data_IF_702781705151
#
_entry.id   IF_702781705151
#
_cell.length_a   1.000
_cell.length_b   1.000
_cell.length_c   1.000
_cell.angle_alpha   90.00
_cell.angle_beta   90.00
_cell.angle_gamma   90.00
#
_symmetry.space_group_name_H-M   'P 1'
#
loop_
_entity.id
_entity.type
_entity.pdbx_description
1 polymer ?
#
# COMPACT_ATOMS: atom_id res chain seq x y z
N UNK A 1 -0.63 -58.28 28.25
CA UNK A 1 -0.93 -57.44 28.93
C UNK A 1 0.12 -56.15 28.58
N UNK A 2 1.28 -56.43 28.63
CA UNK A 2 2.66 -55.47 28.24
C UNK A 2 2.00 -54.60 27.14
N UNK A 3 1.49 -55.26 25.96
CA UNK A 3 1.74 -54.72 24.58
C UNK A 3 0.69 -53.68 24.32
N UNK A 4 -0.09 -54.23 25.32
CA UNK A 4 -1.50 -53.05 25.36
C UNK A 4 -1.38 -51.51 25.68
N UNK A 5 -0.54 -51.79 27.09
CA UNK A 5 0.21 -50.51 27.65
C UNK A 5 0.66 -49.32 26.50
N UNK A 6 1.63 -50.22 25.98
CA UNK A 6 2.72 -49.52 24.59
C UNK A 6 1.84 -48.50 23.66
N UNK A 7 0.93 -48.95 23.35
CA UNK A 7 -0.37 -48.53 21.80
C UNK A 7 -0.85 -47.13 22.68
N UNK A 8 -1.10 -47.48 24.15
CA UNK A 8 -1.87 -46.26 24.93
C UNK A 8 -0.61 -44.93 24.93
N UNK A 9 0.01 -45.07 24.93
CA UNK A 9 1.46 -43.68 25.17
C UNK A 9 1.49 -43.73 23.66
N UNK A 10 1.51 -43.96 22.94
CA UNK A 10 1.50 -43.24 21.43
C UNK A 10 0.80 -42.56 20.94
N UNK A 11 -0.81 -42.36 21.37
CA UNK A 11 -1.41 -41.52 21.27
C UNK A 11 -1.78 -40.08 21.75
N UNK A 12 -0.66 -39.84 22.58
CA UNK A 12 -0.91 -38.59 23.53
C UNK A 12 -0.06 -37.68 23.16
N UNK A 13 0.69 -38.23 22.24
CA UNK A 13 2.03 -37.07 21.71
C UNK A 13 1.65 -36.67 20.23
N UNK A 14 0.63 -36.54 19.62
CA UNK A 14 -0.16 -35.95 18.93
C UNK A 14 -1.07 -35.04 19.09
N UNK A 15 -0.69 -33.71 20.01
CA UNK A 15 -1.78 -32.63 19.53
C UNK A 15 -0.68 -31.26 20.37
N UNK A 16 0.04 -31.01 20.11
CA UNK A 16 0.61 -29.97 20.08
C UNK A 16 0.87 -29.09 18.60
N UNK A 17 0.11 -29.27 18.00
CA UNK A 17 0.11 -27.92 16.95
C UNK A 17 0.48 -26.60 18.25
N UNK A 18 1.25 -25.89 17.74
CA UNK A 18 1.55 -24.58 18.37
C UNK A 18 0.02 -23.61 17.89
N UNK A 19 -1.01 -23.02 18.36
CA UNK A 19 -2.09 -22.31 17.92
C UNK A 19 -0.96 -20.90 17.56
N UNK A 20 -0.88 -20.72 16.42
CA UNK A 20 -0.11 -19.37 15.79
C UNK A 20 -1.09 -18.60 16.55
N UNK A 21 -1.52 -18.27 17.25
CA UNK A 21 -2.35 -16.81 17.62
C UNK A 21 -1.72 -15.37 16.92
N UNK A 22 -2.56 -15.71 15.30
CA UNK A 22 -2.43 -14.65 14.52
C UNK A 22 -2.09 -13.20 15.50
N UNK A 23 -1.19 -12.62 15.66
CA UNK A 23 -1.29 -11.25 16.13
C UNK A 23 -1.85 -10.09 15.31
N UNK A 24 -2.86 -9.24 15.61
CA UNK A 24 -3.40 -8.38 15.21
C UNK A 24 -2.50 -7.15 15.14
N UNK A 25 -1.98 -6.48 14.45
CA UNK A 25 -1.04 -5.59 14.06
C UNK A 25 -1.56 -3.74 14.65
N UNK A 26 -2.74 -4.40 14.80
CA UNK A 26 -3.73 -3.01 15.35
C UNK A 26 -5.49 -3.16 15.01
N UNK A 27 -6.06 -1.96 15.35
CA UNK A 27 -7.40 -1.79 15.10
C UNK A 27 -7.93 -0.18 14.18
N UNK A 28 -8.30 -0.42 13.51
CA UNK A 28 -9.07 0.63 12.62
C UNK A 28 -9.89 1.56 13.75
N UNK A 29 -9.95 3.19 14.15
CA UNK A 29 -10.59 3.77 14.94
C UNK A 29 -11.58 4.38 14.42
N UNK A 30 -11.50 5.17 13.39
CA UNK A 30 -11.72 6.03 11.82
C UNK A 30 -14.01 5.08 11.85
N UNK A 31 -14.60 6.20 11.84
CA UNK A 31 -15.95 5.60 11.97
C UNK A 31 -16.11 5.60 10.30
N UNK A 32 -15.43 6.16 9.45
CA UNK A 32 -14.97 6.18 8.18
C UNK A 32 -14.03 5.36 7.36
N UNK A 33 -13.86 4.53 6.52
CA UNK A 33 -15.63 3.94 6.36
C UNK A 33 -16.32 2.95 7.04
N UNK A 34 -17.29 2.76 7.00
CA UNK A 34 -17.96 1.85 8.26
C UNK A 34 -17.48 0.61 8.24
N UNK A 35 -17.29 0.07 7.35
CA UNK A 35 -17.04 -1.40 6.97
C UNK A 35 -15.99 -1.43 7.70
N UNK A 36 -14.77 -0.76 7.97
CA UNK A 36 -13.41 -0.88 8.69
C UNK A 36 -13.33 -0.54 10.26
N UNK A 37 -14.31 0.32 10.25
CA UNK A 37 -14.39 0.72 12.01
C UNK A 37 -14.98 -0.59 13.05
N UNK A 38 -13.64 -0.46 13.66
CA UNK A 38 -13.71 -1.67 14.89
C UNK A 38 -12.61 -2.20 14.68
N UNK A 39 -12.44 -2.84 12.89
CA UNK A 39 -11.51 -4.20 12.56
C UNK A 39 -10.42 -4.21 13.07
N UNK A 40 -10.10 -4.89 13.04
CA UNK A 40 -8.15 -5.58 13.33
C UNK A 40 -7.64 -5.83 12.02
N UNK A 41 -6.09 -5.01 11.91
CA UNK A 41 -5.77 -5.69 10.76
C UNK A 41 -5.05 -6.52 11.12
N UNK A 42 -4.10 -7.42 10.10
CA UNK A 42 -2.75 -7.89 9.32
C UNK A 42 -1.87 -7.11 8.95
N UNK A 43 -0.95 -8.05 9.26
CA UNK A 43 -0.16 -7.89 7.90
C UNK A 43 -0.38 -8.46 6.82
N UNK A 44 -0.60 -7.48 5.50
CA UNK A 44 -0.89 -7.93 4.25
C UNK A 44 0.31 -8.38 3.41
N UNK A 45 0.06 -9.16 2.33
CA UNK A 45 1.19 -9.99 1.40
C UNK A 45 2.19 -8.85 1.08
N UNK A 46 3.28 -9.25 0.84
CA UNK A 46 4.70 -8.62 0.14
C UNK A 46 4.05 -8.01 -1.24
N UNK A 47 3.65 -8.59 -2.09
CA UNK A 47 3.26 -8.74 -3.32
C UNK A 47 2.54 -7.26 -3.47
N UNK A 48 1.50 -6.86 -3.10
CA UNK A 48 0.36 -5.80 -2.60
C UNK A 48 1.96 -4.70 -2.91
N UNK A 49 2.48 -4.64 -1.59
CA UNK A 49 3.33 -3.49 -1.09
C UNK A 49 4.62 -3.57 -2.70
N UNK A 50 5.22 -4.60 -2.86
CA UNK A 50 5.83 -4.44 -4.12
C UNK A 50 5.22 -3.59 -5.13
N UNK A 51 3.68 -4.38 -5.69
CA UNK A 51 3.01 -3.72 -6.61
C UNK A 51 3.09 -2.05 -6.25
N UNK A 52 2.87 -1.74 -5.43
CA UNK A 52 2.61 -0.35 -4.83
C UNK A 52 4.25 0.40 -4.93
N UNK A 53 5.06 -0.11 -4.72
CA UNK A 53 6.12 0.31 -5.01
C UNK A 53 6.63 0.23 -6.02
N UNK A 54 6.50 -0.32 -6.99
CA UNK A 54 6.34 0.33 -8.39
C UNK A 54 6.37 0.90 -9.20
N UNK A 55 4.73 1.27 -8.82
CA UNK A 55 3.80 2.54 -9.19
C UNK A 55 4.87 3.80 -8.99
N UNK A 56 4.96 3.96 -7.52
CA UNK A 56 6.02 4.94 -6.63
C UNK A 56 6.89 5.11 -7.99
N UNK A 57 7.75 3.85 -8.08
CA UNK A 57 8.96 4.30 -8.29
C UNK A 57 8.85 4.24 -10.10
N UNK A 58 7.96 3.66 -10.73
CA UNK A 58 8.02 4.02 -12.03
C UNK A 58 7.20 5.24 -12.52
N UNK A 59 6.77 6.26 -11.07
CA UNK A 59 5.73 7.63 -11.70
C UNK A 59 6.91 8.57 -11.99
N UNK A 60 8.36 8.66 -11.79
CA UNK A 60 9.34 8.84 -12.43
C UNK A 60 10.24 8.80 -13.53
N UNK A 61 9.30 7.98 -14.21
CA UNK A 61 9.53 7.59 -15.95
C UNK A 61 8.62 7.39 -16.76
N UNK A 62 8.36 8.63 -17.25
CA UNK A 62 6.80 8.65 -18.57
C UNK A 62 6.83 7.65 -19.22
N UNK A 63 7.81 6.87 -19.73
CA UNK A 63 8.07 5.63 -20.46
C UNK A 63 7.26 4.65 -19.42
N UNK A 64 6.94 4.60 -18.47
CA UNK A 64 6.45 3.82 -17.61
C UNK A 64 5.17 3.96 -17.02
N UNK A 65 3.95 4.71 -17.54
CA UNK A 65 2.82 5.98 -17.63
C UNK A 65 1.85 4.25 -18.01
N UNK A 66 2.21 3.52 -18.54
CA UNK A 66 1.61 2.44 -19.31
C UNK A 66 1.45 1.43 -18.61
N UNK A 67 2.61 0.84 -17.62
CA UNK A 67 2.63 -0.13 -16.45
C UNK A 67 2.14 0.39 -15.03
N UNK A 68 1.91 1.63 -14.81
CA UNK A 68 1.18 2.51 -13.87
C UNK A 68 -0.57 2.11 -13.97
N UNK A 69 -1.10 2.44 -15.20
CA UNK A 69 -2.30 2.46 -15.39
C UNK A 69 -3.32 0.71 -15.38
N UNK A 70 -1.95 0.07 -15.72
CA UNK A 70 -2.33 -1.06 -15.78
C UNK A 70 -2.75 -1.76 -14.11
N UNK A 71 -2.15 -1.32 -13.28
CA UNK A 71 -2.03 -1.59 -11.45
C UNK A 71 -3.15 -0.81 -11.32
N UNK A 72 -3.91 -0.03 -11.95
CA UNK A 72 -5.05 0.74 -11.36
C UNK A 72 -6.54 0.60 -11.59
N UNK A 73 -7.42 0.81 -11.50
CA UNK A 73 -9.23 1.13 -11.94
C UNK A 73 -8.83 2.21 -12.88
N UNK A 74 -10.17 1.68 -13.72
CA UNK A 74 -10.13 2.95 -14.66
C UNK A 74 -11.08 4.27 -13.85
N UNK A 75 -10.93 4.07 -13.04
CA UNK A 75 -11.51 5.63 -12.26
C UNK A 75 -11.20 5.44 -11.07
N UNK A 76 -9.93 6.55 -10.49
CA UNK A 76 -9.35 6.32 -9.12
C UNK A 76 -9.99 7.23 -8.15
N UNK A 77 -9.69 6.60 -7.23
CA UNK A 77 -10.19 8.12 -6.14
C UNK A 77 -8.85 8.49 -5.79
N UNK A 78 -8.94 9.86 -5.64
CA UNK A 78 -7.81 10.49 -5.22
C UNK A 78 -7.92 11.39 -4.11
N UNK A 79 -7.51 11.33 -2.97
CA UNK A 79 -7.51 12.37 -2.31
C UNK A 79 -6.05 13.15 -1.92
N UNK A 80 -6.25 14.48 -1.94
CA UNK A 80 -4.81 15.13 -1.49
C UNK A 80 -5.19 16.05 -0.62
N UNK A 81 -4.39 16.92 -0.08
CA UNK A 81 -4.45 18.19 0.70
C UNK A 81 -5.16 19.12 0.32
N UNK A 82 -5.26 19.00 -1.09
CA UNK A 82 -6.34 20.16 -2.09
C UNK A 82 -7.78 19.51 -2.09
N UNK A 83 -7.95 18.61 -1.77
CA UNK A 83 -9.48 17.86 -2.02
C UNK A 83 -9.65 16.31 -2.47
N UNK A 84 -11.14 16.15 -2.79
CA UNK A 84 -11.20 14.97 -3.21
C UNK A 84 -11.24 15.22 -4.78
N UNK A 85 -10.73 14.22 -5.91
CA UNK A 85 -10.99 14.42 -6.85
C UNK A 85 -10.71 12.60 -7.38
N UNK A 86 -11.62 12.30 -8.56
CA UNK A 86 -11.25 11.31 -9.35
C UNK A 86 -10.42 11.46 -10.77
N UNK A 87 -9.44 10.71 -10.50
CA UNK A 87 -8.58 10.56 -11.69
C UNK A 87 -9.10 9.50 -12.67
N UNK A 88 -9.14 10.01 -14.09
CA UNK A 88 -9.06 8.99 -15.29
C UNK A 88 -8.09 8.08 -15.60
N UNK A 89 -8.12 7.05 -15.44
CA UNK A 89 -6.92 6.36 -15.51
C UNK A 89 -6.90 5.15 -16.90
N UNK A 90 -7.95 5.54 -17.76
CA UNK A 90 -8.04 4.81 -18.96
C UNK A 90 -6.92 5.13 -20.02
N UNK A 91 -6.46 6.30 -20.03
CA UNK A 91 -5.23 6.94 -20.74
C UNK A 91 -4.49 7.78 -19.88
N UNK A 92 -2.70 7.50 -20.22
CA UNK A 92 -1.59 8.02 -19.28
C UNK A 92 -1.79 9.44 -19.29
N UNK A 93 -2.51 10.07 -19.69
CA UNK A 93 -2.86 11.39 -19.83
C UNK A 93 -2.89 12.43 -18.36
N UNK A 94 -3.86 11.83 -17.23
CA UNK A 94 -3.28 11.64 -15.77
C UNK A 94 -2.74 12.10 -15.44
N UNK A 95 -1.22 11.22 -15.14
CA UNK A 95 -0.06 11.09 -15.10
C UNK A 95 0.75 11.92 -16.00
N UNK A 96 0.74 12.29 -16.82
CA UNK A 96 1.34 13.13 -17.98
C UNK A 96 1.26 14.52 -17.19
N UNK A 97 0.12 14.78 -16.71
CA UNK A 97 -0.20 16.37 -16.10
C UNK A 97 0.36 16.31 -15.12
N UNK A 98 0.61 15.40 -13.93
CA UNK A 98 1.41 15.42 -13.07
C UNK A 98 3.07 15.52 -13.08
N UNK A 99 3.16 15.23 -14.46
CA UNK A 99 4.74 14.99 -14.55
C UNK A 99 5.31 15.88 -15.34
N UNK A 100 4.63 16.08 -16.50
CA UNK A 100 5.23 17.39 -17.13
C UNK A 100 5.76 18.84 -16.32
N UNK A 101 5.20 18.95 -15.15
CA UNK A 101 4.99 20.63 -15.02
C UNK A 101 7.08 20.71 -14.64
N UNK A 102 7.91 19.52 -14.34
CA UNK A 102 8.67 19.09 -14.01
C UNK A 102 9.82 18.88 -14.90
N UNK A 103 11.18 19.11 -14.98
CA UNK A 103 12.56 18.52 -15.81
C UNK A 103 12.65 16.77 -15.76
N UNK A 104 12.01 16.76 -14.20
CA UNK A 104 12.81 15.63 -13.97
C UNK A 104 12.24 15.04 -12.27
N UNK A 105 11.91 13.92 -11.83
CA UNK A 105 11.29 13.39 -11.06
C UNK A 105 11.89 12.66 -10.18
N UNK A 106 12.61 12.25 -8.63
CA UNK A 106 13.16 11.33 -8.05
C UNK A 106 12.31 10.69 -6.99
N UNK A 107 12.07 9.88 -6.78
CA UNK A 107 11.47 9.03 -5.61
C UNK A 107 12.20 7.79 -5.14
N UNK A 108 12.69 8.02 -3.22
CA UNK A 108 13.24 6.99 -3.22
C UNK A 108 12.51 6.07 -1.59
N UNK A 109 11.75 5.17 -1.79
CA UNK A 109 10.25 4.04 -1.14
C UNK A 109 11.52 4.57 0.10
N UNK A 110 11.09 4.93 1.41
CA UNK A 110 11.75 4.23 2.43
C UNK A 110 11.50 3.15 3.32
N UNK A 111 9.73 3.05 3.51
CA UNK A 111 9.20 1.66 3.72
C UNK A 111 7.80 1.66 2.94
N UNK A 112 7.35 0.55 2.81
CA UNK A 112 5.63 0.10 2.51
C UNK A 112 4.99 -1.18 3.15
N UNK A 113 3.64 -0.55 4.25
CA UNK A 113 3.27 -1.67 5.33
C UNK A 113 2.41 -2.03 4.37
N UNK A 114 2.29 -3.32 3.97
CA UNK A 114 0.78 -4.10 4.15
C UNK A 114 -0.10 -4.28 4.88
N UNK A 115 -1.22 -4.48 4.40
CA UNK A 115 -1.98 -4.34 5.81
C UNK A 115 -3.62 -4.49 5.30
N UNK A 116 -4.18 -5.70 5.81
CA UNK A 116 -5.22 -6.72 5.57
C UNK A 116 -6.47 -6.99 6.74
N UNK A 117 -7.62 -6.17 6.29
CA UNK A 117 -8.94 -6.41 6.83
C UNK A 117 -9.92 -7.41 6.54
N UNK A 118 -10.12 -7.83 7.73
CA UNK A 118 -11.37 -8.94 7.50
C UNK A 118 -10.60 -10.32 7.17
N UNK A 119 -11.37 -10.70 6.04
CA UNK A 119 -10.75 -12.03 5.72
C UNK A 119 -9.75 -11.96 4.26
N UNK A 120 -9.21 -10.71 4.00
CA UNK A 120 -8.68 -10.27 2.86
C UNK A 120 -9.38 -9.26 1.80
N UNK A 121 -10.59 -9.48 2.16
CA UNK A 121 -11.53 -8.28 1.44
C UNK A 121 -10.69 -6.84 0.79
N UNK A 122 -10.47 -6.28 1.73
CA UNK A 122 -9.67 -4.99 2.18
C UNK A 122 -8.25 -4.89 2.22
N UNK A 123 -6.85 -4.72 1.42
CA UNK A 123 -5.89 -4.53 1.73
C UNK A 123 -5.20 -3.30 1.23
N UNK A 124 -4.74 -2.57 1.91
CA UNK A 124 -4.05 -0.95 2.31
C UNK A 124 -2.18 -1.40 2.29
N UNK A 125 -1.72 -0.18 1.62
CA UNK A 125 -0.40 0.00 1.31
C UNK A 125 -0.44 1.23 1.69
N UNK A 126 0.27 1.51 3.02
CA UNK A 126 0.75 2.29 3.34
C UNK A 126 2.48 2.99 3.21
N UNK A 127 2.65 4.00 2.23
CA UNK A 127 3.92 3.78 1.63
C UNK A 127 4.89 4.95 2.08
N UNK A 128 5.95 5.26 2.74
CA UNK A 128 6.87 6.38 2.96
C UNK A 128 7.93 6.22 1.81
N UNK A 129 7.88 7.88 1.23
CA UNK A 129 9.35 7.93 0.04
C UNK A 129 9.95 9.33 0.43
N UNK A 130 10.96 9.41 -0.24
CA UNK A 130 11.45 10.95 -0.58
C UNK A 130 11.16 11.32 -1.97
N UNK A 131 10.50 12.48 -2.25
CA UNK A 131 10.73 12.65 -3.41
C UNK A 131 11.83 13.89 -3.70
N UNK A 132 11.82 14.06 -4.87
CA UNK A 132 12.66 15.11 -5.46
C UNK A 132 12.08 15.49 -6.70
N UNK A 133 11.58 17.20 -7.11
CA UNK A 133 11.11 17.52 -8.49
C UNK A 133 11.81 18.90 -8.65
N UNK A 134 12.42 18.46 -9.83
CA UNK A 134 13.15 19.47 -10.43
C UNK A 134 12.41 20.25 -11.93
N UNK A 135 12.99 21.82 -11.52
CA UNK A 135 12.09 22.68 -12.12
C UNK A 135 12.85 23.79 -12.45
N UNK A 136 13.50 23.77 -14.35
CA UNK A 136 14.02 25.42 -14.16
C UNK A 136 15.21 25.44 -13.19
N UNK A 137 16.38 23.92 -13.07
CA UNK A 137 17.64 24.52 -12.09
C UNK A 137 16.99 24.13 -10.91
N UNK A 138 15.79 24.97 -10.19
CA UNK A 138 15.71 24.05 -8.88
C UNK A 138 15.07 22.73 -8.33
N UNK A 139 15.17 22.52 -7.09
CA UNK A 139 15.01 21.20 -6.45
C UNK A 139 14.19 21.40 -5.22
N UNK A 140 12.94 21.03 -5.61
CA UNK A 140 11.72 20.78 -4.01
C UNK A 140 12.22 19.35 -3.71
N UNK A 141 12.60 19.10 -2.66
CA UNK A 141 12.50 18.11 -1.94
C UNK A 141 11.29 18.21 -0.44
N UNK A 142 10.71 16.69 -0.79
CA UNK A 142 9.58 16.56 0.05
C UNK A 142 9.95 15.78 0.60
N UNK A 143 9.44 14.45 2.25
CA UNK A 143 8.58 13.45 2.54
C UNK A 143 7.20 13.24 2.07
N UNK A 144 7.27 12.12 1.81
CA UNK A 144 5.96 12.04 1.45
C UNK A 144 5.30 10.72 1.75
N UNK A 145 3.91 10.62 2.42
CA UNK A 145 2.83 9.88 3.37
C UNK A 145 2.00 9.77 2.31
N UNK A 146 1.56 8.50 1.36
CA UNK A 146 0.53 8.09 0.61
C UNK A 146 0.09 6.76 1.43
N UNK A 147 -1.11 6.41 0.88
CA UNK A 147 -1.98 5.48 1.52
C UNK A 147 -2.65 4.90 0.17
N UNK A 148 -2.53 3.56 0.29
CA UNK A 148 -3.11 3.03 -1.47
C UNK A 148 -4.02 1.91 -0.82
N UNK A 149 -5.37 1.95 -1.71
CA UNK A 149 -6.16 0.63 -1.27
C UNK A 149 -6.23 0.26 -2.52
N UNK A 150 -6.34 -1.33 -2.36
CA UNK A 150 -6.65 -2.37 -2.96
C UNK A 150 -7.48 -3.41 -3.08
N UNK A 151 -8.47 -3.07 -4.11
CA UNK A 151 -9.49 -3.79 -4.30
C UNK A 151 -9.64 -5.48 -4.77
N UNK A 152 -10.54 -6.49 -4.17
CA UNK A 152 -10.24 -7.78 -4.70
C UNK A 152 -9.33 -8.09 -5.79
N UNK A 153 -9.75 -7.42 -7.43
CA UNK A 153 -9.09 -7.76 -8.68
C UNK A 153 -7.88 -7.40 -7.81
N UNK A 154 -7.06 -7.08 -7.22
CA UNK A 154 -5.47 -6.74 -7.11
C UNK A 154 -5.27 -5.27 -7.82
N UNK A 155 -5.89 -4.33 -8.18
CA UNK A 155 -6.51 -2.99 -8.32
C UNK A 155 -5.75 -1.81 -7.50
N UNK A 156 -4.84 -0.72 -7.45
CA UNK A 156 -5.16 0.00 -6.55
C UNK A 156 -6.38 1.35 -7.54
N UNK A 157 -7.49 1.23 -6.38
CA UNK A 157 -8.74 1.64 -6.61
C UNK A 157 -8.64 3.33 -6.11
N UNK A 158 -8.04 3.42 -4.86
CA UNK A 158 -7.78 4.90 -4.19
C UNK A 158 -6.54 4.99 -3.39
N UNK A 159 -6.16 6.56 -3.80
CA UNK A 159 -4.86 6.93 -3.20
C UNK A 159 -5.19 7.95 -2.17
N UNK A 160 -4.44 7.92 -1.28
CA UNK A 160 -4.53 9.41 -0.52
C UNK A 160 -3.00 9.52 -0.28
N UNK A 161 -2.93 11.07 -0.35
CA UNK A 161 -1.89 11.78 0.02
C UNK A 161 -1.92 12.20 1.10
N UNK A 162 -0.76 12.35 2.36
CA UNK A 162 -0.85 13.17 3.79
C UNK A 162 0.08 14.11 3.21
N UNK A 163 -0.36 15.33 3.88
CA UNK A 163 0.51 16.60 4.16
C UNK A 163 1.83 16.10 4.24
N UNK A 164 2.95 16.64 3.60
CA UNK A 164 4.37 15.95 3.78
C UNK A 164 4.89 17.56 4.41
N UNK A 165 6.10 17.10 5.34
CA UNK A 165 7.01 18.16 5.70
C UNK A 165 7.90 18.48 4.23
N UNK A 166 8.54 19.80 4.07
CA UNK A 166 9.23 20.03 3.21
C UNK A 166 10.81 20.19 3.98
N UNK A 167 11.49 19.05 3.12
CA UNK A 167 12.76 18.55 3.96
C UNK A 167 13.82 19.67 4.03
N UNK A 168 14.34 20.68 4.51
CA UNK A 168 15.18 21.75 4.72
C UNK A 168 16.70 20.86 3.78
N UNK A 169 16.99 21.87 2.61
CA UNK A 169 18.16 21.80 2.03
C UNK A 169 19.45 21.30 3.38
N UNK A 170 20.30 21.07 3.72
CA UNK A 170 20.92 20.70 3.75
C UNK A 170 21.93 21.16 3.08
#
# INVERSE_FOLDING_TARGET
>A
MKKLLLLLISTVLISCEPQITEKSGGKWYQENPPQLSGQKFKIGSDEAAEMVVKVIRDFADMDKNESIIESMVDSVNFYSPEGYQKLDMTTTETLVSFQEPYDSIKRFVVSAVPLTFGEGAINIVDVVFRERRFKDGEVNRRRVFERFWINPDGKISTIAIFPSEMVPSN
#
